data_IF_830432174286
#
_entry.id   IF_830432174286
#
_cell.length_a   1.000
_cell.length_b   1.000
_cell.length_c   1.000
_cell.angle_alpha   90.00
_cell.angle_beta   90.00
_cell.angle_gamma   90.00
#
_symmetry.space_group_name_H-M   'P 1'
#
loop_
_entity.id
_entity.type
_entity.pdbx_description
1 polymer ?
#
# COMPACT_ATOMS: atom_id res chain seq x y z
N UNK A 1 -6.92 -19.83 -21.44
CA UNK A 1 -6.05 -18.67 -21.29
C UNK A 1 -5.05 -18.99 -20.23
N UNK A 2 -3.73 -19.84 -20.20
CA UNK A 2 -2.91 -20.29 -19.58
C UNK A 2 -2.30 -19.07 -18.99
N UNK A 3 -2.89 -18.51 -17.32
CA UNK A 3 -1.86 -18.01 -16.68
C UNK A 3 -0.69 -18.42 -16.23
N UNK A 4 0.66 -18.45 -16.59
CA UNK A 4 1.61 -19.34 -15.95
C UNK A 4 1.51 -19.32 -14.14
N UNK A 5 1.73 -20.03 -13.69
CA UNK A 5 1.84 -20.25 -12.31
C UNK A 5 2.41 -19.60 -11.99
N UNK A 6 1.33 -18.29 -10.88
CA UNK A 6 2.62 -17.88 -10.07
C UNK A 6 3.63 -17.97 -9.39
N UNK A 7 4.78 -17.50 -9.30
CA UNK A 7 6.31 -17.91 -9.02
C UNK A 7 5.92 -18.44 -7.25
N UNK A 8 6.41 -19.51 -6.57
CA UNK A 8 6.45 -19.52 -5.17
C UNK A 8 7.02 -17.92 -4.44
N UNK A 9 5.68 -17.28 -4.30
CA UNK A 9 6.19 -16.09 -3.02
C UNK A 9 7.55 -15.54 -2.20
N UNK A 10 8.02 -14.86 -2.63
CA UNK A 10 9.53 -14.74 -2.25
C UNK A 10 9.34 -14.22 -0.23
N UNK A 11 9.81 -14.88 0.43
CA UNK A 11 9.56 -14.48 2.02
C UNK A 11 10.06 -13.33 2.33
N UNK A 12 10.93 -12.58 1.23
CA UNK A 12 11.49 -11.83 1.55
C UNK A 12 11.14 -10.27 0.69
N UNK A 13 10.46 -9.31 0.87
CA UNK A 13 9.95 -8.20 0.23
C UNK A 13 11.03 -7.17 -0.01
N UNK A 14 11.53 -6.80 -0.80
CA UNK A 14 12.20 -6.11 -0.91
C UNK A 14 11.57 -4.95 -1.21
N UNK A 15 12.41 -3.49 -0.76
CA UNK A 15 11.81 -2.38 -1.02
C UNK A 15 11.63 -1.78 -2.59
N UNK A 16 12.95 -2.41 -3.47
CA UNK A 16 12.47 -2.48 -4.71
C UNK A 16 11.36 -2.35 -5.59
N UNK A 17 10.89 -3.60 -5.11
CA UNK A 17 9.61 -3.88 -5.34
C UNK A 17 8.51 -3.13 -5.28
N UNK A 18 8.60 -2.09 -3.85
CA UNK A 18 7.25 -1.10 -3.28
C UNK A 18 7.44 -0.08 -4.18
N UNK A 19 6.24 0.14 -4.24
CA UNK A 19 5.66 1.55 -4.78
C UNK A 19 4.78 2.24 -3.50
N UNK A 20 5.31 3.40 -3.53
CA UNK A 20 4.97 4.24 -2.69
C UNK A 20 4.30 5.19 -2.75
N UNK A 21 3.06 5.53 -2.69
CA UNK A 21 1.81 6.94 -3.51
C UNK A 21 1.82 7.57 -2.22
N UNK A 22 1.35 8.70 -2.38
CA UNK A 22 0.92 9.60 -1.23
C UNK A 22 -0.33 10.08 -2.09
N UNK A 23 -1.52 10.09 -1.76
CA UNK A 23 -2.89 10.58 -2.56
C UNK A 23 -3.34 11.61 -1.18
N UNK A 24 -3.07 12.13 -2.50
CA UNK A 24 -3.81 13.85 -2.12
C UNK A 24 -5.40 13.41 -2.46
N UNK A 25 -6.44 13.73 -1.13
CA UNK A 25 -7.93 13.82 -1.24
C UNK A 25 -8.14 15.26 -2.48
N UNK A 26 -8.36 15.16 -3.97
CA UNK A 26 -8.61 15.66 -4.59
C UNK A 26 -10.39 15.74 -4.55
N UNK A 27 -11.23 16.49 -3.96
CA UNK A 27 -12.36 16.75 -3.64
C UNK A 27 -13.19 17.75 -3.56
N UNK A 28 -13.97 18.46 -4.20
CA UNK A 28 -14.70 19.65 -3.70
C UNK A 28 -15.47 19.78 -2.52
N UNK A 29 -15.40 19.52 -1.24
CA UNK A 29 -15.85 19.64 -0.54
C UNK A 29 -14.91 19.40 1.11
N UNK A 30 -15.42 20.45 1.82
CA UNK A 30 -15.01 20.17 3.21
C UNK A 30 -13.43 20.49 3.87
N UNK A 31 -13.21 21.56 4.69
CA UNK A 31 -12.02 22.08 4.96
C UNK A 31 -11.68 21.39 5.47
N UNK A 32 -11.52 19.89 5.81
CA UNK A 32 -10.94 19.02 7.32
C UNK A 32 -10.04 17.94 6.31
N UNK A 33 -10.78 17.41 5.31
CA UNK A 33 -10.78 16.07 4.85
C UNK A 33 -9.49 16.40 3.59
N UNK A 34 -9.20 17.35 2.93
CA UNK A 34 -8.64 17.68 2.13
C UNK A 34 -6.85 17.94 2.32
N UNK A 35 -6.72 18.97 3.53
CA UNK A 35 -6.13 19.26 3.60
C UNK A 35 -4.56 18.58 4.20
N UNK A 36 -4.93 17.14 4.50
CA UNK A 36 -3.59 16.28 5.55
C UNK A 36 -3.56 14.89 4.09
N UNK A 37 -2.25 15.67 3.70
CA UNK A 37 -1.13 14.28 2.16
C UNK A 37 -1.18 13.34 3.77
N UNK A 38 -2.03 12.61 4.56
CA UNK A 38 -1.57 10.95 4.99
C UNK A 38 -2.08 10.01 4.40
N UNK A 39 -2.64 10.06 3.66
CA UNK A 39 -2.96 8.97 2.91
C UNK A 39 -1.74 7.82 2.12
N UNK A 40 -1.62 6.45 2.45
CA UNK A 40 -0.72 6.61 2.25
C UNK A 40 -0.70 5.09 1.15
N UNK A 41 -0.15 5.01 0.10
CA UNK A 41 -0.49 3.88 -1.08
C UNK A 41 0.25 3.22 -1.33
N UNK A 42 0.12 1.56 -0.71
CA UNK A 42 1.65 0.99 -0.89
C UNK A 42 1.55 -0.68 -2.18
N UNK A 43 1.82 -0.50 -3.02
CA UNK A 43 1.75 -1.47 -3.77
C UNK A 43 3.26 -2.43 -3.88
N UNK A 44 2.46 -3.31 -4.02
CA UNK A 44 3.70 -4.40 -4.27
C UNK A 44 3.92 -4.93 -6.02
N UNK A 45 4.74 -4.64 -6.47
CA UNK A 45 4.49 -4.91 -8.06
C UNK A 45 4.80 -6.85 -8.57
N UNK A 46 5.30 -7.23 -7.75
CA UNK A 46 5.28 -8.72 -8.49
C UNK A 46 4.10 -9.54 -7.90
N UNK A 47 3.06 -8.87 -7.11
CA UNK A 47 2.02 -9.68 -6.28
C UNK A 47 0.63 -9.11 -7.44
N UNK A 48 0.95 -7.57 -7.18
CA UNK A 48 -0.12 -6.66 -7.54
C UNK A 48 -1.19 -6.55 -6.39
N UNK A 49 -0.49 -6.91 -5.17
CA UNK A 49 -1.29 -6.16 -4.13
C UNK A 49 -1.24 -4.72 -3.60
N UNK A 50 -2.58 -4.00 -3.89
CA UNK A 50 -2.15 -2.51 -3.21
C UNK A 50 -3.14 -2.64 -1.99
N UNK A 51 -2.43 -2.12 -0.68
CA UNK A 51 -2.95 -1.49 0.54
C UNK A 51 -3.22 -0.25 0.55
N UNK A 52 -3.98 0.70 0.85
CA UNK A 52 -4.16 2.04 1.31
C UNK A 52 -4.20 2.03 2.66
N UNK A 53 -3.39 2.74 3.61
CA UNK A 53 -3.66 3.29 4.94
C UNK A 53 -4.33 4.91 5.16
N UNK A 54 -5.24 4.72 6.14
CA UNK A 54 -5.54 6.35 6.28
C UNK A 54 -5.54 6.17 7.77
N UNK A 55 -5.20 5.47 8.63
CA UNK A 55 -5.76 5.53 10.28
C UNK A 55 -5.35 6.26 10.79
N UNK A 56 -3.87 7.15 10.77
CA UNK A 56 -3.59 7.81 11.69
C UNK A 56 -3.48 8.97 10.60
N UNK A 57 -2.82 10.48 11.90
CA UNK A 57 -2.63 11.78 11.35
C UNK A 57 -1.42 12.19 10.53
N UNK A 58 -0.86 11.08 10.88
CA UNK A 58 0.87 11.24 10.17
C UNK A 58 1.05 10.36 9.24
N UNK A 59 1.58 10.89 8.55
CA UNK A 59 2.32 10.25 6.96
C UNK A 59 3.11 9.07 7.41
N UNK A 60 3.97 8.89 8.22
CA UNK A 60 5.26 8.02 9.01
C UNK A 60 4.26 6.72 9.50
N UNK A 61 3.42 6.99 10.23
CA UNK A 61 2.44 6.32 11.13
C UNK A 61 1.88 5.25 10.63
N UNK A 62 0.99 6.00 9.06
CA UNK A 62 0.19 5.14 8.17
C UNK A 62 1.33 4.46 7.34
N UNK A 63 2.76 5.08 6.80
CA UNK A 63 3.46 3.97 5.91
C UNK A 63 3.75 3.04 6.82
N UNK A 64 4.66 2.90 7.95
CA UNK A 64 4.38 1.69 8.90
C UNK A 64 3.63 0.71 8.88
N UNK A 65 2.02 1.55 9.34
CA UNK A 65 1.23 0.10 9.40
C UNK A 65 0.84 -0.09 7.73
N UNK A 66 0.78 0.43 6.75
CA UNK A 66 0.89 -0.09 5.33
C UNK A 66 1.57 -1.18 4.52
N UNK A 67 2.99 -0.68 5.29
CA UNK A 67 4.05 -2.14 5.15
C UNK A 67 3.74 -3.19 5.99
N UNK A 68 3.77 -3.45 7.73
CA UNK A 68 2.93 -3.99 7.99
C UNK A 68 1.93 -4.71 7.24
N UNK A 69 0.52 -4.31 6.98
CA UNK A 69 -0.28 -4.78 6.35
C UNK A 69 0.21 -5.04 4.69
N UNK A 70 0.69 -4.43 4.33
CA UNK A 70 1.04 -5.45 3.15
C UNK A 70 2.04 -6.54 2.80
N UNK A 71 3.18 -6.39 3.86
CA UNK A 71 3.75 -8.08 4.24
C UNK A 71 2.59 -8.79 4.72
N UNK A 72 1.99 -8.54 5.70
CA UNK A 72 1.09 -9.69 5.85
C UNK A 72 -0.08 -10.30 4.87
N UNK A 73 -0.48 -9.54 3.93
CA UNK A 73 -1.01 -10.15 2.91
C UNK A 73 -0.58 -10.69 1.77
N UNK A 74 1.14 -10.25 1.19
CA UNK A 74 1.73 -10.76 0.98
C UNK A 74 2.14 -12.46 1.34
N UNK A 75 2.38 -12.26 2.63
CA UNK A 75 2.50 -13.92 3.14
C UNK A 75 1.31 -14.55 2.84
N UNK A 76 0.58 -14.18 3.22
CA UNK A 76 -1.00 -14.83 4.13
C UNK A 76 -1.73 -15.11 2.82
N UNK A 77 -1.58 -14.14 1.29
CA UNK A 77 -2.90 -14.24 0.37
C UNK A 77 -2.11 -16.11 -0.28
N UNK A 78 -2.65 -17.01 -0.40
CA UNK A 78 -2.51 -17.94 -0.96
C UNK A 78 -3.23 -17.85 -2.54
#
# INVERSE_FOLDING_TARGET
RFQPPKPPKPAYIPESDLIEDFVRGSGPGGQSINKTNISVSLIHKPTGIRVQCHAQRSRESNRKEARKILREKVVYSH
#
